data_IF_490230998052
#
_entry.id   IF_490230998052
#
_cell.length_a   1.000
_cell.length_b   1.000
_cell.length_c   1.000
_cell.angle_alpha   90.00
_cell.angle_beta   90.00
_cell.angle_gamma   90.00
#
_symmetry.space_group_name_H-M   'P 1'
#
loop_
_entity.id
_entity.type
_entity.pdbx_description
1 polymer ?
#
# COMPACT_ATOMS: atom_id res chain seq x y z
N UNK A 1 -2.92 9.22 -4.18
CA UNK A 1 -2.13 8.96 -5.57
C UNK A 1 -0.08 9.07 -5.45
N UNK A 2 0.09 10.93 -4.82
CA UNK A 2 1.22 11.21 -4.75
C UNK A 2 2.03 9.61 -3.46
N UNK A 3 1.65 9.82 -2.71
CA UNK A 3 2.54 8.78 -2.01
C UNK A 3 2.78 7.07 -2.67
N UNK A 4 1.43 6.58 -3.45
CA UNK A 4 1.63 5.87 -4.03
C UNK A 4 2.98 5.73 -5.48
N UNK A 5 3.00 6.86 -6.25
CA UNK A 5 3.14 6.82 -7.06
C UNK A 5 5.37 7.26 -6.40
N UNK A 6 5.05 8.11 -5.34
CA UNK A 6 7.03 8.31 -4.65
C UNK A 6 7.08 7.19 -3.91
N UNK A 7 6.48 6.02 -3.72
CA UNK A 7 6.84 4.67 -3.17
C UNK A 7 7.38 3.95 -4.03
N UNK A 8 7.05 4.06 -5.26
CA UNK A 8 7.34 3.51 -6.64
C UNK A 8 8.96 4.21 -6.81
N UNK A 9 9.26 5.37 -6.47
CA UNK A 9 10.48 5.70 -6.31
C UNK A 9 11.46 5.10 -5.18
N UNK A 10 11.01 5.52 -4.31
CA UNK A 10 11.68 5.55 -2.96
C UNK A 10 11.93 3.72 -2.58
N UNK A 11 11.35 2.64 -3.25
CA UNK A 11 12.07 1.40 -2.95
C UNK A 11 13.13 1.15 -3.77
N UNK A 12 12.95 1.91 -4.96
CA UNK A 12 14.29 1.89 -5.61
C UNK A 12 15.81 2.79 -4.93
N UNK A 13 15.66 3.95 -4.49
CA UNK A 13 16.71 4.20 -4.12
C UNK A 13 17.31 3.80 -2.29
N UNK A 14 16.41 2.92 -1.60
CA UNK A 14 16.17 2.37 -0.58
C UNK A 14 16.96 0.95 -1.26
N UNK A 15 16.87 0.34 -2.00
CA UNK A 15 17.42 -0.99 -2.72
C UNK A 15 18.48 -0.73 -2.85
N UNK A 16 18.98 0.41 -3.79
CA UNK A 16 20.24 0.66 -4.05
C UNK A 16 20.99 1.31 -3.21
N UNK A 17 20.67 2.51 -2.36
CA UNK A 17 21.53 2.69 -1.17
C UNK A 17 21.75 2.02 0.29
N UNK A 18 20.87 0.64 0.60
CA UNK A 18 21.28 0.13 1.40
C UNK A 18 20.60 -1.41 1.55
N UNK A 19 21.18 -2.01 0.32
CA UNK A 19 20.41 -3.13 0.59
C UNK A 19 19.87 -4.28 1.24
N UNK A 20 20.59 -3.98 2.47
CA UNK A 20 19.87 -4.88 3.40
C UNK A 20 18.82 -4.53 4.13
N UNK A 21 18.08 -3.54 3.72
CA UNK A 21 17.26 -3.79 4.35
C UNK A 21 16.13 -3.90 2.97
N UNK A 22 16.49 -4.14 1.58
CA UNK A 22 15.59 -5.32 0.81
C UNK A 22 15.85 -6.71 0.92
N UNK A 23 16.06 -7.10 2.42
CA UNK A 23 16.55 -8.30 2.99
C UNK A 23 14.66 -8.88 3.04
N UNK A 24 14.01 -8.29 3.06
CA UNK A 24 12.72 -8.80 3.26
C UNK A 24 11.97 -9.50 1.38
N UNK A 25 12.77 -8.68 0.56
CA UNK A 25 12.30 -9.14 -0.78
C UNK A 25 13.33 -9.85 -1.33
N UNK A 26 14.65 -10.20 -0.78
CA UNK A 26 15.28 -11.36 -0.94
C UNK A 26 14.92 -12.98 -0.32
N UNK A 27 13.85 -13.13 0.67
CA UNK A 27 12.77 -13.71 0.99
C UNK A 27 11.42 -13.75 0.08
N UNK A 28 11.13 -12.98 -0.55
CA UNK A 28 9.94 -12.66 -1.57
C UNK A 28 8.73 -12.18 -0.59
N UNK A 29 9.31 -11.21 0.38
CA UNK A 29 8.23 -10.58 0.82
C UNK A 29 8.30 -8.81 0.54
N UNK A 30 7.09 -8.19 0.15
CA UNK A 30 6.91 -6.84 -0.17
C UNK A 30 7.70 -5.86 0.07
N UNK A 31 8.80 -5.81 0.03
CA UNK A 31 9.34 -4.27 -0.04
C UNK A 31 8.33 -3.49 -0.19
N UNK A 32 7.75 -2.76 1.00
CA UNK A 32 7.45 -0.93 1.28
C UNK A 32 5.69 -1.81 0.84
N UNK A 33 5.39 -0.71 0.28
CA UNK A 33 4.02 -0.33 -0.56
C UNK A 33 3.81 -0.45 -2.05
N UNK A 34 2.81 -1.09 -2.32
CA UNK A 34 2.60 -0.94 -3.55
C UNK A 34 3.04 0.46 -5.00
N UNK A 35 3.59 -0.07 -6.03
CA UNK A 35 4.37 1.02 -6.50
C UNK A 35 3.12 1.45 -7.99
N UNK A 36 2.58 2.04 -8.50
CA UNK A 36 1.59 2.65 -9.59
C UNK A 36 2.81 2.62 -10.63
N UNK A 37 3.09 2.03 -11.67
CA UNK A 37 4.01 1.57 -12.84
C UNK A 37 3.09 1.68 -13.94
N UNK A 38 3.72 2.42 -15.35
CA UNK A 38 3.43 2.45 -16.44
C UNK A 38 3.97 1.40 -17.62
N UNK A 39 5.66 1.28 -16.76
CA UNK A 39 6.47 0.21 -17.49
C UNK A 39 7.06 -0.63 -16.80
N UNK A 40 7.60 -1.69 -16.96
CA UNK A 40 8.21 -2.94 -16.23
C UNK A 40 9.84 -1.57 -15.81
N UNK A 41 10.05 -2.47 -14.38
CA UNK A 41 11.20 -1.68 -13.85
C UNK A 41 12.10 -2.99 -14.02
N UNK A 42 13.92 -2.69 -14.66
CA UNK A 42 14.64 -3.46 -14.49
C UNK A 42 14.39 -4.71 -15.03
N UNK A 43 14.63 -5.79 -14.56
CA UNK A 43 14.83 -7.33 -15.18
C UNK A 43 13.28 -7.74 -14.80
N UNK A 44 11.96 -7.13 -13.98
CA UNK A 44 10.85 -7.04 -14.37
C UNK A 44 9.89 -7.18 -15.90
N UNK A 45 8.92 -8.16 -15.05
CA UNK A 45 8.18 -8.87 -15.89
C UNK A 45 6.61 -7.94 -16.53
N UNK A 46 6.10 -8.36 -17.05
CA UNK A 46 4.83 -7.08 -17.00
C UNK A 46 3.55 -7.93 -16.19
N UNK A 47 3.89 -9.23 -15.41
CA UNK A 47 3.20 -9.58 -14.42
C UNK A 47 3.25 -9.36 -13.44
N UNK A 48 4.56 -8.77 -13.25
CA UNK A 48 4.92 -8.11 -11.80
C UNK A 48 4.51 -6.64 -11.57
N UNK A 49 5.19 -6.21 -13.03
CA UNK A 49 4.30 -5.28 -13.12
C UNK A 49 2.66 -4.68 -12.73
N UNK A 50 1.64 -5.55 -14.02
CA UNK A 50 0.86 -5.62 -13.39
C UNK A 50 0.13 -5.91 -12.03
N UNK A 51 0.48 -6.66 -11.30
CA UNK A 51 0.71 -7.39 -9.69
C UNK A 51 0.36 -5.54 -9.07
N UNK A 52 1.43 -5.22 -9.06
CA UNK A 52 1.93 -3.60 -8.28
C UNK A 52 0.63 -2.77 -8.66
N UNK A 53 0.57 -2.75 -9.95
CA UNK A 53 -0.14 -2.03 -9.98
C UNK A 53 -1.91 -2.11 -9.21
N UNK A 54 -2.48 -3.47 -9.68
CA UNK A 54 -3.38 -4.04 -8.91
C UNK A 54 -3.40 -3.94 -7.35
N UNK A 55 -2.49 -4.52 -6.63
CA UNK A 55 -2.17 -4.04 -5.08
C UNK A 55 -2.02 -2.34 -5.27
N UNK A 56 -1.76 -1.35 -5.47
CA UNK A 56 -1.72 0.03 -6.25
C UNK A 56 -3.57 0.43 -5.98
N UNK A 57 -3.95 -0.33 -6.75
CA UNK A 57 -5.19 -0.12 -6.89
C UNK A 57 -6.58 -0.47 -6.06
N UNK A 58 -6.15 -1.82 -5.22
CA UNK A 58 -6.32 -1.82 -4.21
C UNK A 58 -6.46 -0.82 -2.77
N UNK A 59 -5.49 -0.64 -3.03
CA UNK A 59 -4.97 0.18 -1.45
C UNK A 59 -5.39 1.47 -1.75
N UNK A 60 -5.30 2.22 -3.14
CA UNK A 60 -6.14 3.34 -3.23
C UNK A 60 -7.94 3.10 -3.62
N UNK A 61 -8.42 2.15 -3.80
CA UNK A 61 -9.78 2.12 -3.41
C UNK A 61 -10.32 1.81 -2.39
N UNK A 62 -9.43 0.66 -1.09
CA UNK A 62 -9.62 0.91 0.45
C UNK A 62 -9.94 2.33 0.86
N UNK A 63 -9.03 3.43 0.31
CA UNK A 63 -8.65 4.31 1.02
C UNK A 63 -9.90 5.71 0.83
N UNK A 64 -9.79 5.46 -0.74
CA UNK A 64 -11.11 6.08 -1.16
C UNK A 64 -12.27 5.80 -0.83
N UNK A 65 -13.24 4.24 -1.08
CA UNK A 65 -14.27 3.95 -0.43
C UNK A 65 -14.49 4.61 0.85
N UNK A 66 -13.65 3.85 2.23
CA UNK A 66 -13.77 4.79 3.36
C UNK A 66 -13.54 6.12 3.44
N UNK A 67 -12.89 6.77 2.87
CA UNK A 67 -13.06 8.57 2.69
C UNK A 67 -14.23 8.80 2.14
N UNK A 68 -14.94 8.10 1.49
CA UNK A 68 -16.48 8.59 0.47
C UNK A 68 -17.58 8.05 1.98
N UNK A 69 -16.80 7.11 2.66
CA UNK A 69 -18.18 6.19 3.23
C UNK A 69 -18.18 7.17 5.04
N UNK A 70 -17.40 7.96 4.99
CA UNK A 70 -16.83 8.29 6.52
C UNK A 70 -18.19 9.06 6.79
N UNK A 71 -18.60 8.95 8.53
CA UNK A 71 -19.51 9.93 9.16
C UNK A 71 -18.74 10.33 10.74
N UNK A 72 -19.10 11.16 10.78
CA UNK A 72 -18.44 11.71 12.12
C UNK A 72 -17.34 13.00 12.08
N UNK A 73 -17.14 13.31 12.97
CA UNK A 73 -16.24 14.70 13.60
C UNK A 73 -14.82 14.50 13.12
N UNK A 74 -13.81 15.54 13.15
CA UNK A 74 -12.76 15.62 12.45
C UNK A 74 -11.71 14.46 13.47
N UNK A 75 -11.76 14.03 14.04
CA UNK A 75 -10.73 12.96 14.57
C UNK A 75 -11.38 11.27 14.25
N UNK A 76 -12.52 11.26 13.74
CA UNK A 76 -13.54 9.91 13.49
C UNK A 76 -12.68 9.91 12.11
N UNK A 77 -12.74 11.04 11.47
CA UNK A 77 -12.37 11.16 9.96
C UNK A 77 -10.98 10.80 10.11
N UNK A 78 -9.59 11.06 10.64
CA UNK A 78 -8.55 11.19 10.47
C UNK A 78 -8.39 10.01 10.71
N UNK A 79 -8.70 9.14 11.91
CA UNK A 79 -8.61 7.67 12.15
C UNK A 79 -9.09 6.92 11.18
N UNK A 80 -10.36 7.22 10.38
CA UNK A 80 -11.37 6.43 9.13
C UNK A 80 -9.90 6.44 7.90
N UNK A 81 -9.38 7.53 7.96
CA UNK A 81 -8.06 7.34 6.49
C UNK A 81 -6.89 6.54 6.97
N UNK A 82 -6.31 6.73 8.24
CA UNK A 82 -5.40 6.28 9.05
C UNK A 82 -5.87 4.51 8.81
N UNK A 83 -6.75 3.98 9.22
CA UNK A 83 -6.95 2.79 9.17
C UNK A 83 -7.36 2.29 7.96
N UNK A 84 -7.62 2.75 6.91
CA UNK A 84 -8.40 2.61 6.21
C UNK A 84 -6.77 1.94 4.96
N UNK A 85 -5.39 2.76 5.30
CA UNK A 85 -4.69 2.99 4.07
C UNK A 85 -3.98 1.61 4.88
N UNK A 86 -3.79 1.75 6.65
CA UNK A 86 -3.29 0.35 6.95
C UNK A 86 -4.06 -0.89 6.39
N UNK A 87 -5.43 -0.94 6.24
CA UNK A 87 -5.77 -1.99 5.94
C UNK A 87 -6.20 -2.10 4.26
N UNK A 88 -5.71 -1.32 3.80
CA UNK A 88 -5.36 -1.31 2.06
C UNK A 88 -4.57 -2.05 1.76
N UNK A 89 -2.97 -1.36 3.31
CA UNK A 89 -1.53 -1.85 2.39
C UNK A 89 -1.56 -3.29 3.20
N UNK A 90 -2.49 -3.78 4.06
CA UNK A 90 -2.22 -5.27 4.03
C UNK A 90 -3.00 -5.78 3.10
N UNK A 91 -4.38 -5.85 2.33
CA UNK A 91 -4.77 -6.33 1.80
C UNK A 91 -3.80 -6.11 0.13
N UNK A 92 -3.10 -5.26 -0.51
CA UNK A 92 -2.20 -5.29 -1.28
C UNK A 92 -1.06 -5.51 -0.96
N UNK A 93 -0.70 -6.23 0.33
CA UNK A 93 0.40 -7.28 0.34
C UNK A 93 -0.05 -8.82 0.15
N UNK A 94 -1.26 -9.13 0.81
CA UNK A 94 -1.80 -10.05 0.63
C UNK A 94 -2.00 -10.75 -1.35
N UNK A 95 -2.37 -9.52 -1.86
CA UNK A 95 -2.37 -9.81 -3.61
C UNK A 95 -1.11 -10.34 -3.84
N UNK A 96 -0.20 -9.54 -3.44
CA UNK A 96 1.18 -9.40 -3.98
C UNK A 96 1.96 -10.96 -4.21
N UNK A 97 1.29 -11.55 -2.36
CA UNK A 97 1.92 -12.94 -1.54
C UNK A 97 1.29 -13.91 -2.46
N UNK A 98 -0.03 -13.64 -2.97
CA UNK A 98 -0.76 -14.94 -4.00
C UNK A 98 -0.05 -14.35 -5.15
N UNK A 99 0.42 -13.60 -5.91
CA UNK A 99 1.11 -13.48 -7.16
C UNK A 99 2.48 -13.95 -6.96
N UNK A 100 3.39 -14.14 -5.66
CA UNK A 100 4.71 -14.34 -5.10
C UNK A 100 4.69 -15.76 -5.62
N UNK A 101 3.54 -16.29 -4.36
CA UNK A 101 3.67 -18.02 -4.14
C UNK A 101 2.83 -18.50 -5.66
N UNK A 102 2.84 -17.94 -6.57
CA UNK A 102 2.48 -18.66 -8.02
C UNK A 102 3.82 -18.47 -8.72
N UNK A 103 4.66 -17.66 -8.64
CA UNK A 103 5.92 -17.44 -9.77
C UNK A 103 6.91 -18.55 -8.63
N UNK A 104 6.62 -18.54 -7.65
CA UNK A 104 7.49 -19.63 -6.63
C UNK A 104 7.53 -21.14 -6.46
N UNK A 105 5.85 -21.26 -7.08
CA UNK A 105 5.43 -22.58 -7.02
C UNK A 105 5.13 -22.84 -5.80
N UNK A 106 5.08 -22.05 -3.94
CA UNK A 106 5.10 -22.30 -3.10
C UNK A 106 4.45 -23.39 -2.14
N UNK A 107 4.91 -24.13 -1.93
CA UNK A 107 4.37 -25.70 -1.22
C UNK A 107 3.39 -24.55 0.16
N UNK A 108 2.66 -25.70 0.22
CA UNK A 108 1.53 -25.12 1.64
C UNK A 108 2.33 -24.19 2.75
N UNK A 109 2.95 -24.56 3.04
CA UNK A 109 4.19 -24.10 4.51
C UNK A 109 4.80 -22.41 4.11
N UNK A 110 5.08 -22.80 2.56
CA UNK A 110 5.92 -21.38 1.85
C UNK A 110 5.00 -20.29 1.69
N UNK A 111 3.25 -20.87 1.37
CA UNK A 111 2.51 -20.04 0.98
C UNK A 111 1.66 -19.18 2.08
N UNK A 112 2.00 -20.18 2.93
CA UNK A 112 1.34 -19.36 4.64
C UNK A 112 2.70 -18.80 5.18
N UNK A 113 3.73 -18.60 5.18
CA UNK A 113 4.94 -17.61 5.47
C UNK A 113 4.68 -16.46 4.73
N UNK A 114 4.75 -16.81 3.16
CA UNK A 114 4.50 -15.66 2.34
C UNK A 114 3.29 -14.70 2.28
N UNK A 115 2.12 -15.26 2.79
CA UNK A 115 0.82 -14.30 2.99
C UNK A 115 0.83 -13.76 4.34
N UNK A 116 1.40 -14.64 5.28
CA UNK A 116 1.51 -13.81 6.89
C UNK A 116 2.31 -12.96 6.91
N UNK A 117 3.85 -13.60 6.46
CA UNK A 117 4.59 -12.12 6.51
C UNK A 117 4.43 -11.03 5.79
N UNK A 118 3.74 -11.03 3.89
CA UNK A 118 3.22 -9.70 3.43
C UNK A 118 2.21 -8.92 4.24
N UNK A 119 1.07 -10.09 4.66
CA UNK A 119 -0.03 -9.18 5.73
C UNK A 119 1.06 -8.38 6.36
N UNK A 120 1.74 -9.13 7.37
CA UNK A 120 2.49 -8.20 8.54
C UNK A 120 3.42 -6.86 7.84
N UNK A 121 4.22 -7.19 7.44
CA UNK A 121 4.66 -6.33 5.98
C UNK A 121 3.97 -4.55 5.71
N UNK A 122 2.85 -5.51 5.10
CA UNK A 122 2.00 -4.47 4.56
C UNK A 122 1.02 -3.84 5.42
N UNK A 123 0.78 -4.33 6.64
CA UNK A 123 0.44 -2.94 8.13
C UNK A 123 1.08 -2.67 8.14
N UNK A 124 2.62 -3.16 9.15
CA UNK A 124 3.45 -2.56 9.56
C UNK A 124 3.84 -1.01 8.72
N UNK A 125 3.48 -1.00 7.03
CA UNK A 125 3.93 0.00 6.41
C UNK A 125 2.74 1.04 6.54
N UNK A 126 1.73 0.30 6.41
CA UNK A 126 0.57 1.10 6.82
C UNK A 126 0.06 1.76 7.54
N UNK A 127 0.05 1.47 8.86
CA UNK A 127 0.70 1.96 10.58
C UNK A 127 1.66 3.29 9.83
N UNK A 128 2.74 2.61 9.56
CA UNK A 128 3.72 3.80 9.85
C UNK A 128 3.24 4.73 8.93
N UNK A 129 3.08 4.66 7.73
CA UNK A 129 2.27 5.73 6.50
C UNK A 129 1.30 6.42 6.39
N UNK A 130 0.13 5.93 7.41
CA UNK A 130 -1.20 5.85 7.36
C UNK A 130 -1.27 7.41 7.46
N UNK A 131 -0.64 8.24 8.16
CA UNK A 131 -0.40 9.58 8.83
C UNK A 131 -1.10 10.67 7.57
N UNK A 132 0.16 10.37 6.53
CA UNK A 132 -1.00 11.20 5.32
C UNK A 132 -2.33 11.20 4.58
N UNK A 133 -2.75 9.81 5.23
CA UNK A 133 -4.29 9.46 4.24
C UNK A 133 -5.26 10.04 5.39
N UNK A 134 -4.69 10.05 7.00
CA UNK A 134 -5.35 9.87 8.27
C UNK A 134 -5.58 12.36 7.86
N UNK A 135 -4.21 12.37 7.11
CA UNK A 135 -4.64 14.36 7.62
C UNK A 135 -5.10 14.55 6.08
N UNK A 136 -5.21 13.53 5.22
CA UNK A 136 -6.19 13.89 3.73
C UNK A 136 -7.56 14.10 4.22
N UNK A 137 -7.78 12.99 4.65
CA UNK A 137 -9.36 12.43 5.21
C UNK A 137 -9.71 13.47 5.89
N UNK A 138 -9.12 13.98 6.96
CA UNK A 138 -9.39 15.11 8.22
C UNK A 138 -9.52 16.24 7.24
N UNK A 139 -8.73 17.02 6.25
CA UNK A 139 -8.86 18.31 5.39
C UNK A 139 -10.16 17.99 4.98
N UNK A 140 -10.47 16.97 4.25
CA UNK A 140 -11.62 17.06 3.19
C UNK A 140 -13.02 17.40 4.36
N UNK A 141 -12.90 16.82 5.81
CA UNK A 141 -14.31 17.59 6.63
C UNK A 141 -14.19 19.12 6.91
N UNK A 142 -13.21 19.68 6.88
CA UNK A 142 -13.30 21.56 6.81
C UNK A 142 -13.46 21.63 5.24
N UNK A 143 -13.25 20.93 4.31
CA UNK A 143 -14.02 21.78 3.22
C UNK A 143 -15.37 21.11 2.88
N UNK A 144 -15.79 20.61 3.77
CA UNK A 144 -17.51 20.16 3.66
C UNK A 144 -17.75 21.28 4.44
N UNK A 145 -17.54 21.46 5.32
CA UNK A 145 -17.93 22.58 6.10
C UNK A 145 -17.31 24.07 5.79
N UNK A 146 -16.62 24.35 5.28
CA UNK A 146 -16.77 25.82 4.29
C UNK A 146 -17.53 26.80 4.12
N UNK A 147 -17.76 28.23 4.67
CA UNK A 147 -19.41 28.24 3.72
C UNK A 147 -18.58 28.66 2.18
N UNK A 148 -19.67 28.32 1.08
CA UNK A 148 -19.84 28.68 -0.21
C UNK A 148 -19.52 29.98 -0.08
N UNK A 149 -18.76 30.35 -0.13
CA UNK A 149 -18.52 32.14 -0.37
C UNK A 149 -18.92 32.19 -2.08
N UNK A 150 -19.76 32.64 -2.64
CA UNK A 150 -20.76 33.48 -3.67
C UNK A 150 -20.18 34.68 -4.13
#
# INVERSE_FOLDING_TARGET
MLIVSAFGMFGTGIATAAGYLAVPSAVGLPYGLPGLRLVPLGETGWAFTLTENLAALVLAGVVAWVTVHRRGGAVRAFFAGWGAFALGAGAAGLLRAVAVSQTVEAGPGAYAGLVLGALAAGLIWGVILGWAAGIATLASVGAETAPVRA
#
